data_IF_377027422179
#
_entry.id   IF_377027422179
#
_cell.length_a   1.000
_cell.length_b   1.000
_cell.length_c   1.000
_cell.angle_alpha   90.00
_cell.angle_beta   90.00
_cell.angle_gamma   90.00
#
_symmetry.space_group_name_H-M   'P 1'
#
loop_
_entity.id
_entity.type
_entity.pdbx_description
1 polymer ?
#
# COMPACT_ATOMS: atom_id res chain seq x y z
N UNK A 1 -9.62 -15.27 -35.55
CA UNK A 1 -11.11 -15.87 -35.37
C UNK A 1 -11.30 -17.10 -34.95
N UNK A 2 -11.72 -17.45 -33.99
CA UNK A 2 -12.01 -18.61 -32.90
C UNK A 2 -12.35 -19.89 -33.25
N UNK A 3 -11.73 -21.02 -33.81
CA UNK A 3 -12.33 -22.41 -33.75
C UNK A 3 -12.09 -23.10 -32.11
N UNK A 4 -12.89 -22.40 -31.24
CA UNK A 4 -13.30 -22.88 -29.90
C UNK A 4 -14.38 -23.67 -30.24
N UNK A 5 -14.87 -24.76 -30.18
CA UNK A 5 -15.92 -25.94 -29.91
C UNK A 5 -16.73 -26.24 -31.38
N UNK A 6 -16.16 -25.82 -31.81
CA UNK A 6 -16.95 -25.93 -33.68
C UNK A 6 -16.38 -27.08 -34.46
N UNK A 7 -16.97 -27.84 -35.22
CA UNK A 7 -16.66 -28.55 -36.32
C UNK A 7 -15.45 -28.35 -36.65
N UNK A 8 -14.24 -28.92 -37.04
CA UNK A 8 -13.33 -28.29 -37.73
C UNK A 8 -13.15 -28.62 -39.14
N UNK A 9 -12.92 -28.80 -40.35
CA UNK A 9 -12.86 -28.94 -41.55
C UNK A 9 -12.02 -29.69 -41.49
N UNK A 10 -11.60 -31.13 -41.99
CA UNK A 10 -10.87 -32.23 -42.16
C UNK A 10 -9.97 -32.14 -43.11
N UNK A 11 -9.36 -30.87 -43.29
CA UNK A 11 -8.52 -30.86 -44.11
C UNK A 11 -6.66 -29.98 -43.99
N UNK A 12 -5.99 -30.47 -44.92
CA UNK A 12 -4.31 -30.42 -44.47
C UNK A 12 -3.91 -28.43 -43.77
N UNK A 13 -4.45 -28.03 -44.36
CA UNK A 13 -4.87 -26.61 -43.81
C UNK A 13 -5.40 -26.05 -42.88
N UNK A 14 -6.48 -26.64 -42.52
CA UNK A 14 -7.02 -26.29 -40.90
C UNK A 14 -5.76 -27.43 -40.17
N UNK A 15 -5.48 -28.41 -40.46
CA UNK A 15 -4.63 -29.34 -39.29
C UNK A 15 -3.57 -28.21 -39.09
N UNK A 16 -2.63 -27.54 -40.64
CA UNK A 16 -1.18 -26.64 -39.87
C UNK A 16 -2.21 -25.76 -39.37
N UNK A 17 -2.71 -24.83 -39.65
CA UNK A 17 -3.40 -23.54 -38.49
C UNK A 17 -3.64 -24.26 -36.99
N UNK A 18 -3.90 -25.33 -36.41
CA UNK A 18 -4.32 -25.57 -35.44
C UNK A 18 -2.70 -26.14 -34.98
N UNK A 19 -1.88 -26.54 -35.53
CA UNK A 19 -0.72 -26.92 -35.17
C UNK A 19 -0.14 -25.51 -34.57
N UNK A 20 -0.37 -24.43 -35.65
CA UNK A 20 0.22 -23.58 -35.43
C UNK A 20 -0.17 -22.59 -34.25
N UNK A 21 -1.58 -22.10 -34.09
CA UNK A 21 -2.44 -22.22 -33.05
C UNK A 21 -2.13 -22.55 -31.44
N UNK A 22 -1.98 -23.73 -31.38
CA UNK A 22 -1.52 -24.88 -29.97
C UNK A 22 -0.19 -24.46 -30.11
N UNK A 23 0.99 -24.74 -31.21
CA UNK A 23 2.34 -23.79 -30.48
C UNK A 23 2.49 -22.63 -30.03
N UNK A 24 1.40 -21.53 -30.65
CA UNK A 24 1.44 -20.22 -29.85
C UNK A 24 0.82 -20.32 -28.40
N UNK A 25 -0.30 -21.12 -28.31
CA UNK A 25 -0.82 -21.10 -27.24
C UNK A 25 0.15 -21.65 -26.23
N UNK A 26 0.80 -22.70 -25.94
CA UNK A 26 1.76 -23.36 -25.44
C UNK A 26 2.96 -22.40 -25.33
N UNK A 27 3.34 -21.56 -25.91
CA UNK A 27 4.47 -20.22 -25.68
C UNK A 27 3.53 -18.71 -25.16
N UNK A 28 2.60 -19.07 -25.09
CA UNK A 28 1.59 -17.67 -24.41
C UNK A 28 1.28 -18.44 -23.17
N UNK A 29 0.88 -19.37 -22.95
CA UNK A 29 0.89 -20.18 -21.64
C UNK A 29 2.56 -20.06 -20.80
N UNK A 30 3.63 -20.42 -21.34
CA UNK A 30 5.07 -20.24 -20.66
C UNK A 30 5.23 -18.79 -20.44
N UNK A 31 5.07 -17.80 -21.32
CA UNK A 31 5.39 -16.36 -20.97
C UNK A 31 4.20 -16.27 -19.89
N UNK A 32 3.08 -16.35 -19.63
CA UNK A 32 1.89 -16.24 -18.49
C UNK A 32 2.11 -16.94 -17.01
N UNK A 33 2.61 -18.39 -17.18
CA UNK A 33 3.45 -18.54 -16.11
C UNK A 33 4.45 -17.59 -15.21
N UNK A 34 5.45 -17.18 -16.32
CA UNK A 34 7.37 -16.63 -15.78
C UNK A 34 6.15 -15.16 -14.89
N UNK A 35 4.91 -14.71 -15.97
CA UNK A 35 4.33 -13.30 -15.24
C UNK A 35 4.38 -13.88 -13.94
N UNK A 36 3.23 -14.83 -13.33
CA UNK A 36 2.48 -15.49 -12.31
C UNK A 36 3.58 -15.54 -11.44
N UNK A 37 4.26 -16.28 -11.95
CA UNK A 37 5.78 -16.21 -10.94
C UNK A 37 6.61 -15.35 -10.40
N UNK A 38 6.93 -14.31 -10.61
CA UNK A 38 7.21 -12.75 -10.84
C UNK A 38 6.41 -12.11 -9.87
N UNK A 39 5.17 -12.05 -10.11
CA UNK A 39 4.11 -10.98 -9.46
C UNK A 39 3.62 -11.75 -7.86
N UNK A 40 3.72 -13.25 -7.92
CA UNK A 40 3.91 -13.95 -6.86
C UNK A 40 5.15 -13.48 -5.74
N UNK A 41 5.80 -13.50 -6.34
CA UNK A 41 7.20 -13.16 -5.83
C UNK A 41 7.06 -11.16 -5.42
N UNK A 42 6.58 -10.32 -5.50
CA UNK A 42 5.97 -9.32 -5.25
C UNK A 42 5.43 -9.24 -4.26
N UNK A 43 4.24 -9.73 -4.19
CA UNK A 43 3.29 -10.21 -3.28
C UNK A 43 3.47 -10.82 -1.91
N UNK A 44 5.07 -11.75 -2.15
CA UNK A 44 5.16 -12.19 -0.93
C UNK A 44 6.29 -11.20 -0.31
N UNK A 45 6.49 -10.49 -1.25
CA UNK A 45 7.50 -9.20 -0.67
C UNK A 45 6.71 -8.32 0.12
N UNK A 46 5.52 -7.64 -0.32
CA UNK A 46 4.59 -7.17 0.18
C UNK A 46 3.88 -8.02 1.27
N UNK A 47 3.82 -9.10 1.30
CA UNK A 47 3.28 -9.55 2.73
C UNK A 47 4.00 -9.62 3.66
N UNK A 48 5.44 -9.89 3.47
CA UNK A 48 6.77 -9.42 5.10
C UNK A 48 6.00 -8.19 5.62
N UNK A 49 5.97 -6.89 4.89
CA UNK A 49 5.82 -5.53 5.19
C UNK A 49 4.31 -5.82 6.32
N UNK A 50 3.39 -6.20 5.36
CA UNK A 50 2.61 -6.76 6.52
C UNK A 50 2.44 -7.50 8.14
N UNK A 51 3.86 -7.59 8.33
CA UNK A 51 3.78 -7.93 9.95
C UNK A 51 4.10 -6.97 10.65
N UNK A 52 5.13 -5.99 9.80
CA UNK A 52 5.18 -4.60 10.80
C UNK A 52 3.99 -3.91 11.16
N UNK A 53 2.79 -4.51 10.74
CA UNK A 53 1.39 -3.66 11.17
C UNK A 53 1.17 -4.08 12.50
N UNK A 54 1.15 -5.12 13.14
CA UNK A 54 0.75 -5.73 14.65
C UNK A 54 1.91 -4.43 15.34
N UNK A 55 2.97 -4.78 15.33
CA UNK A 55 3.83 -3.47 15.77
C UNK A 55 3.06 -2.25 15.71
N UNK A 56 2.98 -1.73 14.64
CA UNK A 56 2.86 -0.46 14.94
C UNK A 56 1.14 0.03 15.06
N UNK A 57 0.39 -1.33 15.47
CA UNK A 57 -1.20 -1.10 15.80
C UNK A 57 -0.88 -0.66 17.16
N UNK A 58 -0.17 -2.07 18.08
CA UNK A 58 0.38 -1.90 19.44
C UNK A 58 0.72 -0.29 19.67
N UNK A 59 1.69 0.19 19.06
CA UNK A 59 2.27 1.25 18.98
C UNK A 59 0.72 2.31 19.09
N UNK A 60 0.06 2.04 18.02
CA UNK A 60 -1.23 3.53 18.33
C UNK A 60 -2.38 2.94 18.84
N UNK A 61 -2.32 1.79 19.63
CA UNK A 61 -2.93 2.06 20.95
C UNK A 61 -2.50 2.46 22.14
N UNK A 62 -1.15 2.59 22.77
CA UNK A 62 -0.33 2.65 23.57
C UNK A 62 -0.12 4.52 23.37
N UNK A 63 0.19 5.08 21.94
CA UNK A 63 -0.53 6.36 21.88
C UNK A 63 -1.69 6.79 22.31
N UNK A 64 -3.12 6.11 21.70
CA UNK A 64 -3.68 6.77 22.31
C UNK A 64 -4.84 6.61 23.47
N UNK A 65 -4.36 5.86 23.87
CA UNK A 65 -4.02 5.89 26.21
C UNK A 65 -3.29 7.30 26.25
N UNK A 66 -2.39 7.27 25.96
CA UNK A 66 -1.86 8.58 26.35
C UNK A 66 -2.42 9.82 26.27
N UNK A 67 -3.12 10.08 24.66
CA UNK A 67 -3.92 11.32 24.24
C UNK A 67 -4.93 11.10 25.52
N UNK A 68 -6.14 10.49 25.72
CA UNK A 68 -7.14 9.86 26.76
C UNK A 68 -6.55 10.80 28.23
N UNK A 69 -5.21 10.22 28.43
CA UNK A 69 -4.70 10.93 29.75
C UNK A 69 -4.49 12.56 29.86
N UNK A 70 -3.96 13.06 28.54
CA UNK A 70 -3.94 14.25 28.42
C UNK A 70 -5.04 14.94 28.51
N UNK A 71 -6.31 14.41 27.13
CA UNK A 71 -7.40 14.75 27.32
C UNK A 71 -8.54 14.75 28.70
N UNK A 72 -8.30 14.12 29.82
CA UNK A 72 -8.73 14.14 30.80
C UNK A 72 -8.20 15.28 31.79
N UNK A 73 -6.93 15.46 31.44
CA UNK A 73 -6.05 16.19 32.53
C UNK A 73 -6.45 18.03 31.97
N UNK A 74 -5.76 18.04 30.61
CA UNK A 74 -6.15 19.60 30.26
C UNK A 74 -7.58 19.95 29.62
N UNK A 75 -8.22 18.94 29.31
CA UNK A 75 -9.38 19.63 28.56
C UNK A 75 -9.71 19.62 27.71
N UNK A 76 -10.52 19.27 26.43
CA UNK A 76 -10.88 19.26 25.28
C UNK A 76 -10.44 20.20 24.24
N UNK A 77 -11.19 21.80 25.07
CA UNK A 77 -10.78 22.59 24.35
C UNK A 77 -9.28 23.03 23.82
N UNK A 78 -8.60 22.97 25.02
CA UNK A 78 -7.05 23.31 25.08
C UNK A 78 -5.96 22.82 24.34
N UNK A 79 -6.73 21.02 24.13
CA UNK A 79 -6.32 20.15 23.24
C UNK A 79 -6.36 20.77 21.81
N UNK A 80 -7.51 20.95 21.45
CA UNK A 80 -8.08 21.87 20.27
C UNK A 80 -7.39 22.80 19.93
N UNK A 81 -7.52 23.87 20.33
CA UNK A 81 -6.94 24.43 20.53
C UNK A 81 -4.89 24.87 19.73
N UNK A 82 -4.56 23.79 20.90
CA UNK A 82 -3.21 23.84 20.57
C UNK A 82 -2.48 22.58 19.14
N UNK A 83 -3.40 21.67 18.87
CA UNK A 83 -3.93 20.96 17.74
C UNK A 83 -3.86 21.98 16.22
N UNK A 84 -4.58 22.84 16.59
CA UNK A 84 -4.77 24.08 15.34
C UNK A 84 -3.81 24.91 15.13
N UNK A 85 -2.34 25.00 15.91
CA UNK A 85 -1.79 25.12 15.79
C UNK A 85 -0.61 24.61 14.77
N UNK A 86 -0.86 23.34 14.54
CA UNK A 86 -0.03 22.64 13.49
C UNK A 86 -0.68 22.46 12.08
N UNK A 87 0.68 22.99 11.50
CA UNK A 87 0.02 22.67 9.69
C UNK A 87 -0.73 21.40 9.28
N UNK A 88 -1.40 21.42 8.55
CA UNK A 88 -2.14 20.14 7.94
C UNK A 88 -0.72 19.29 6.99
N UNK A 89 -1.19 18.49 7.11
CA UNK A 89 0.08 17.04 6.60
C UNK A 89 -0.55 16.77 5.06
N UNK A 90 0.58 16.94 4.34
CA UNK A 90 0.27 17.13 3.03
C UNK A 90 0.71 15.63 2.42
N UNK A 91 -0.55 14.89 1.88
CA UNK A 91 0.39 13.51 1.18
C UNK A 91 -0.53 13.34 -0.50
N UNK A 92 0.88 12.73 -0.88
CA UNK A 92 0.68 12.29 -2.80
C UNK A 92 0.73 11.19 -2.88
N UNK A 93 -0.03 10.53 -3.92
CA UNK A 93 -0.50 9.27 -4.28
C UNK A 93 0.28 9.52 -5.54
N UNK A 94 1.46 8.37 -5.82
CA UNK A 94 2.09 8.53 -6.92
C UNK A 94 2.07 6.93 -7.56
N UNK A 95 1.12 7.01 -8.84
CA UNK A 95 1.13 5.75 -9.43
C UNK A 95 2.18 4.94 -10.37
N UNK A 96 2.92 3.76 -9.78
CA UNK A 96 3.79 2.95 -10.06
C UNK A 96 3.56 1.59 -10.45
N UNK A 97 3.98 1.17 -11.59
CA UNK A 97 3.30 -0.23 -12.70
C UNK A 97 4.63 -1.36 -12.89
N UNK A 98 3.78 -2.57 -11.87
CA UNK A 98 4.56 -3.96 -12.11
C UNK A 98 4.27 -4.25 -12.56
N UNK A 99 5.01 -4.91 -13.67
CA UNK A 99 4.34 -5.97 -14.46
C UNK A 99 3.34 -5.63 -15.35
N UNK A 100 2.78 -4.27 -15.60
CA UNK A 100 1.98 -3.85 -16.43
C UNK A 100 0.46 -4.13 -15.07
N UNK A 101 0.45 -3.83 -13.70
CA UNK A 101 0.03 -3.89 -12.74
C UNK A 101 0.06 -2.61 -11.92
N UNK A 102 -0.86 -1.49 -12.16
CA UNK A 102 -1.00 -0.03 -11.33
C UNK A 102 -1.06 -0.17 -10.01
N UNK A 103 0.12 0.18 -9.34
CA UNK A 103 -0.06 0.17 -7.71
C UNK A 103 0.11 1.84 -7.44
N UNK A 104 -0.84 2.35 -6.75
CA UNK A 104 -0.73 3.53 -5.41
C UNK A 104 0.39 3.30 -4.69
N UNK A 105 1.45 4.47 -4.42
CA UNK A 105 2.49 4.66 -3.53
C UNK A 105 2.23 5.65 -2.94
N UNK A 106 1.88 5.63 -1.53
CA UNK A 106 1.86 7.42 -0.55
C UNK A 106 3.20 7.48 -0.77
N UNK A 107 3.55 8.58 -0.99
CA UNK A 107 4.53 10.07 -0.41
C UNK A 107 4.15 11.04 0.17
N UNK A 108 5.03 11.58 1.48
CA UNK A 108 4.98 12.64 2.40
C UNK A 108 5.69 14.17 1.38
N UNK A 109 4.74 14.81 1.09
CA UNK A 109 5.15 16.31 0.87
C UNK A 109 6.23 17.34 2.20
N UNK A 110 5.31 16.77 3.07
CA UNK A 110 5.27 18.04 4.41
C UNK A 110 5.24 17.30 5.15
N UNK A 111 6.16 17.34 5.92
CA UNK A 111 6.36 16.60 7.66
C UNK A 111 5.94 17.86 8.27
N UNK A 112 4.74 17.27 9.33
CA UNK A 112 4.27 18.21 10.53
C UNK A 112 5.60 18.80 11.33
N UNK A 113 5.28 20.18 11.62
CA UNK A 113 5.98 20.85 12.55
C UNK A 113 5.61 21.11 13.64
N UNK A 114 5.93 20.21 15.07
CA UNK A 114 5.49 20.14 16.11
C UNK A 114 6.39 21.32 17.38
N UNK A 115 7.04 22.31 16.66
CA UNK A 115 7.63 22.78 17.32
C UNK A 115 6.66 24.32 17.73
N UNK A 116 5.61 24.79 17.71
CA UNK A 116 4.39 25.68 17.49
C UNK A 116 3.81 25.11 19.16
N UNK A 117 3.64 24.10 19.58
CA UNK A 117 3.27 23.56 20.71
C UNK A 117 3.56 23.94 21.96
N UNK A 118 3.04 24.95 22.86
CA UNK A 118 3.28 25.63 24.70
C UNK A 118 3.35 24.84 25.36
N UNK A 119 2.62 23.79 25.28
CA UNK A 119 2.63 22.93 26.53
C UNK A 119 3.66 21.36 26.08
N UNK A 120 4.90 20.98 27.39
CA UNK A 120 5.57 20.36 27.31
C UNK A 120 5.21 18.61 27.12
N UNK A 121 4.15 18.44 28.11
CA UNK A 121 3.56 17.29 27.67
C UNK A 121 2.56 16.59 26.59
N UNK A 122 2.00 17.84 25.61
CA UNK A 122 1.67 17.44 24.35
C UNK A 122 2.32 17.60 23.16
N UNK A 123 3.69 18.29 23.91
CA UNK A 123 4.87 18.21 22.41
C UNK A 123 5.12 17.16 21.89
N UNK A 124 5.87 16.45 23.72
CA UNK A 124 5.84 15.33 23.91
C UNK A 124 5.32 13.61 23.02
N UNK A 125 3.83 13.80 22.88
CA UNK A 125 2.82 13.32 22.44
C UNK A 125 2.91 13.35 20.93
N UNK A 126 2.91 14.63 20.65
CA UNK A 126 3.00 15.02 19.29
C UNK A 126 4.64 14.25 18.35
N UNK A 127 5.26 14.38 19.10
CA UNK A 127 6.19 13.79 18.58
C UNK A 127 6.39 12.17 18.56
N UNK A 128 5.94 11.79 19.47
CA UNK A 128 5.91 9.95 19.21
C UNK A 128 4.70 9.76 18.41
N UNK A 129 3.54 10.67 17.92
CA UNK A 129 2.65 10.73 17.10
C UNK A 129 3.36 10.74 15.58
N UNK A 130 3.94 11.58 15.70
CA UNK A 130 4.84 12.00 14.16
C UNK A 130 5.92 10.67 13.83
N UNK A 131 6.29 9.59 15.03
CA UNK A 131 7.31 8.94 14.55
C UNK A 131 6.04 7.19 14.71
N UNK A 132 5.43 7.04 15.06
CA UNK A 132 4.45 6.02 14.70
C UNK A 132 3.61 6.48 13.56
N UNK A 133 3.19 7.74 12.86
CA UNK A 133 3.11 7.95 11.56
C UNK A 133 3.78 7.83 10.23
N UNK A 134 4.88 7.80 10.64
CA UNK A 134 6.57 7.99 10.07
C UNK A 134 6.30 6.44 9.22
N UNK A 135 6.36 5.56 10.77
CA UNK A 135 6.65 3.93 10.64
C UNK A 135 5.17 2.81 9.61
N UNK A 136 4.16 4.07 10.05
CA UNK A 136 2.96 3.73 9.07
C UNK A 136 2.82 3.98 7.85
N UNK A 137 3.63 4.97 7.39
CA UNK A 137 3.93 5.51 6.40
C UNK A 137 4.93 4.32 5.06
N UNK A 138 6.15 3.97 6.00
CA UNK A 138 7.17 3.22 6.01
C UNK A 138 6.59 1.72 5.12
N UNK A 139 5.42 1.14 5.73
CA UNK A 139 4.80 0.12 5.63
C UNK A 139 4.31 0.04 3.99
#
# INVERSE_FOLDING_TARGET
MTFVGGRVPSTKGALIRLRDTLSFIKKGKEVLQMKRDQLAGEVNKLLVKLAIRKEVEGKISDLLKEVMEILITLGTEDVSSLASSVPEISVDFRLYSIMGVVIPRITVKTQPQTNAISNLSVRKLAEKAKEVLTKMMEM
#
